data_IF_132814354409
#
_entry.id   IF_132814354409
#
_cell.length_a   1.000
_cell.length_b   1.000
_cell.length_c   1.000
_cell.angle_alpha   90.00
_cell.angle_beta   90.00
_cell.angle_gamma   90.00
#
_symmetry.space_group_name_H-M   'P 1'
#
loop_
_entity.id
_entity.type
_entity.pdbx_description
1 polymer ?
#
# COMPACT_ATOMS: atom_id res chain seq x y z
N UNK A 1 -37.49 -14.90 35.17
CA UNK A 1 -37.03 -15.12 34.28
C UNK A 1 -35.78 -14.43 33.31
N UNK A 2 -34.83 -14.66 33.77
CA UNK A 2 -33.35 -13.56 33.57
C UNK A 2 -33.59 -13.43 32.19
N UNK A 3 -33.38 -12.20 32.10
CA UNK A 3 -32.96 -11.59 30.68
C UNK A 3 -31.27 -11.49 30.67
N UNK A 4 -30.80 -12.82 30.26
CA UNK A 4 -29.38 -12.89 29.88
C UNK A 4 -29.16 -11.99 28.80
N UNK A 5 -27.88 -11.13 29.54
CA UNK A 5 -27.42 -10.52 28.58
C UNK A 5 -26.15 -11.46 27.33
N UNK A 6 -26.54 -11.53 26.67
CA UNK A 6 -25.39 -11.96 25.91
C UNK A 6 -24.42 -11.08 25.52
N UNK A 7 -23.33 -11.21 26.33
CA UNK A 7 -21.57 -10.54 26.26
C UNK A 7 -21.08 -11.09 24.40
N UNK A 8 -21.40 -10.37 23.57
CA UNK A 8 -20.29 -10.87 22.07
C UNK A 8 -19.34 -9.74 22.87
N UNK A 9 -18.78 -11.46 22.55
CA UNK A 9 -17.38 -11.11 22.86
C UNK A 9 -16.56 -10.52 21.54
N UNK A 10 -16.77 -9.42 21.76
CA UNK A 10 -16.20 -8.66 20.51
C UNK A 10 -14.54 -8.40 20.46
N UNK A 11 -14.21 -9.73 19.95
CA UNK A 11 -13.09 -9.60 19.75
C UNK A 11 -12.01 -8.46 18.70
N UNK A 12 -11.85 -7.03 18.81
CA UNK A 12 -10.91 -6.52 18.28
C UNK A 12 -9.62 -6.40 18.32
N UNK A 13 -9.18 -5.53 16.74
CA UNK A 13 -7.89 -5.60 16.90
C UNK A 13 -7.00 -4.85 17.43
N UNK A 14 -5.95 -5.11 17.98
CA UNK A 14 -5.02 -3.94 18.68
C UNK A 14 -4.10 -3.05 17.65
N UNK A 15 -4.17 -2.01 17.75
CA UNK A 15 -3.27 -1.27 16.87
C UNK A 15 -2.36 -0.99 17.23
N UNK A 16 -1.33 -1.51 17.24
CA UNK A 16 -0.16 -1.71 17.00
C UNK A 16 1.41 -1.82 15.99
N UNK A 17 1.09 -1.56 14.93
CA UNK A 17 1.93 -1.29 14.14
C UNK A 17 2.48 0.45 13.93
N UNK A 18 3.66 0.29 13.99
CA UNK A 18 4.67 1.53 13.64
C UNK A 18 4.75 2.20 12.51
N UNK A 19 5.88 2.91 12.08
CA UNK A 19 5.70 3.47 11.27
C UNK A 19 6.56 2.18 9.89
N UNK A 20 7.64 1.56 11.02
CA UNK A 20 8.34 0.68 10.27
C UNK A 20 7.54 -0.50 10.00
N UNK A 21 6.83 -0.85 10.36
CA UNK A 21 5.88 -1.96 10.21
C UNK A 21 5.41 -1.55 8.52
N UNK A 22 4.14 -0.32 9.05
CA UNK A 22 3.47 -0.37 7.94
C UNK A 22 4.50 0.03 6.59
N UNK A 23 5.22 0.75 6.68
CA UNK A 23 6.40 0.91 5.34
C UNK A 23 7.18 -0.24 5.46
N UNK A 24 7.26 -1.58 5.68
CA UNK A 24 7.80 -2.64 5.40
C UNK A 24 6.47 -3.20 4.47
N UNK A 25 5.54 -3.07 5.15
CA UNK A 25 3.96 -3.96 4.65
C UNK A 25 3.77 -3.29 2.96
N UNK A 26 3.93 -1.71 2.85
CA UNK A 26 3.98 -1.24 1.51
C UNK A 26 5.02 -1.41 0.94
N UNK A 27 6.26 -1.60 1.23
CA UNK A 27 7.37 -2.05 0.47
C UNK A 27 6.96 -3.35 -0.12
N UNK A 28 6.52 -4.62 0.90
CA UNK A 28 6.60 -5.62 0.25
C UNK A 28 5.35 -6.19 -0.84
N UNK A 29 4.42 -5.52 -0.60
CA UNK A 29 2.99 -5.31 -1.77
C UNK A 29 3.64 -4.43 -2.81
N UNK A 30 5.06 -3.57 -3.11
CA UNK A 30 5.39 -3.13 -4.33
C UNK A 30 6.15 -3.75 -4.77
N UNK A 31 6.80 -5.11 -3.92
CA UNK A 31 8.25 -5.62 -4.96
C UNK A 31 7.59 -6.77 -5.17
N UNK A 32 6.48 -7.16 -5.29
CA UNK A 32 5.55 -8.61 -5.39
C UNK A 32 5.22 -9.64 -7.06
N UNK A 33 4.85 -9.93 -7.39
CA UNK A 33 5.17 -10.78 -8.43
C UNK A 33 5.60 -9.98 -9.65
N UNK A 34 4.89 -8.58 -9.83
CA UNK A 34 5.36 -7.98 -10.98
C UNK A 34 6.72 -7.70 -11.43
N UNK A 35 7.44 -6.87 -10.23
CA UNK A 35 8.63 -6.74 -10.58
C UNK A 35 9.51 -7.73 -11.09
N UNK A 36 8.86 -9.26 -10.90
CA UNK A 36 9.92 -10.39 -11.39
C UNK A 36 9.40 -10.81 -12.87
N UNK A 37 8.35 -10.48 -13.09
CA UNK A 37 7.56 -11.03 -14.34
C UNK A 37 7.82 -9.73 -15.35
N UNK A 38 7.27 -8.51 -15.10
CA UNK A 38 7.44 -7.59 -15.79
C UNK A 38 8.40 -6.84 -16.41
N UNK A 39 9.41 -6.74 -15.77
CA UNK A 39 11.04 -6.44 -16.05
C UNK A 39 11.62 -7.00 -17.33
N UNK A 40 11.23 -8.40 -17.69
CA UNK A 40 11.55 -9.27 -18.50
C UNK A 40 10.91 -8.33 -19.60
N UNK A 41 9.69 -8.22 -19.62
CA UNK A 41 9.01 -8.03 -20.88
C UNK A 41 9.09 -6.90 -20.94
N UNK A 42 9.23 -5.69 -20.12
CA UNK A 42 9.63 -4.18 -20.20
C UNK A 42 11.29 -4.30 -20.97
N UNK A 43 12.00 -5.26 -20.50
CA UNK A 43 13.38 -5.31 -21.00
C UNK A 43 13.13 -5.53 -22.36
N UNK A 44 12.70 -6.58 -22.67
CA UNK A 44 12.56 -6.87 -24.37
C UNK A 44 12.13 -5.35 -24.91
N UNK A 45 11.25 -4.93 -24.43
CA UNK A 45 10.53 -3.54 -25.21
C UNK A 45 11.31 -2.74 -25.42
N UNK A 46 12.09 -2.34 -24.01
CA UNK A 46 13.07 -0.76 -23.75
C UNK A 46 14.05 -0.90 -23.78
N UNK A 47 14.90 -2.33 -24.12
CA UNK A 47 15.76 -2.56 -24.01
C UNK A 47 17.18 -2.45 -22.82
N UNK A 48 18.41 -1.82 -23.04
CA UNK A 48 18.74 -0.89 -22.07
C UNK A 48 18.67 0.26 -21.54
N UNK A 49 17.51 1.03 -22.65
CA UNK A 49 16.99 2.35 -21.37
C UNK A 49 15.62 2.00 -20.88
N UNK A 50 15.96 0.85 -20.34
CA UNK A 50 14.51 0.72 -19.53
C UNK A 50 14.68 0.83 -18.16
N UNK A 51 16.28 1.33 -17.36
CA UNK A 51 16.22 2.25 -16.88
C UNK A 51 16.18 3.51 -16.47
N UNK A 52 16.23 4.48 -17.76
CA UNK A 52 15.75 5.55 -17.72
C UNK A 52 14.14 5.51 -17.70
N UNK A 53 13.23 4.33 -18.06
CA UNK A 53 12.16 4.27 -17.79
C UNK A 53 11.63 4.52 -16.60
N UNK A 54 12.20 3.45 -15.78
CA UNK A 54 12.39 3.56 -14.52
C UNK A 54 12.55 4.79 -13.73
N UNK A 55 13.34 5.49 -14.07
CA UNK A 55 13.64 6.64 -13.08
C UNK A 55 12.70 7.65 -13.76
N UNK A 56 11.97 7.48 -14.37
CA UNK A 56 11.00 9.05 -14.95
C UNK A 56 9.53 8.17 -14.11
N UNK A 57 9.41 7.03 -14.65
CA UNK A 57 8.31 6.39 -13.80
C UNK A 57 8.18 6.53 -11.81
N UNK A 58 9.48 6.45 -11.22
CA UNK A 58 9.71 7.25 -10.03
C UNK A 58 9.34 8.82 -9.53
N UNK A 59 9.86 9.40 -10.64
CA UNK A 59 9.27 11.20 -10.60
C UNK A 59 7.93 10.90 -10.43
N UNK A 60 7.43 10.07 -11.22
CA UNK A 60 5.83 10.14 -11.44
C UNK A 60 5.60 9.27 -10.14
N UNK A 61 5.85 8.65 -9.28
CA UNK A 61 5.14 7.81 -8.45
C UNK A 61 5.25 8.30 -7.07
N UNK A 62 6.80 9.21 -7.57
CA UNK A 62 6.51 10.26 -5.83
C UNK A 62 5.47 11.29 -5.49
N UNK A 63 5.52 11.85 -7.05
CA UNK A 63 4.13 13.36 -7.07
C UNK A 63 2.91 12.46 -6.55
N UNK A 64 2.35 11.32 -7.14
CA UNK A 64 1.43 10.52 -6.31
C UNK A 64 1.33 9.88 -5.11
N UNK A 65 2.58 9.43 -4.65
CA UNK A 65 2.73 9.46 -3.68
C UNK A 65 2.41 10.04 -2.44
N UNK A 66 3.01 11.71 -2.99
CA UNK A 66 2.33 12.96 -2.09
C UNK A 66 0.90 13.08 -1.49
N UNK A 67 0.16 12.80 -2.97
CA UNK A 67 -1.02 12.81 -2.43
C UNK A 67 -1.67 12.59 -1.91
N UNK A 68 -1.31 10.89 -1.99
CA UNK A 68 -1.99 9.95 -1.29
C UNK A 68 -1.38 10.15 -0.06
N UNK A 69 -0.40 10.83 0.56
CA UNK A 69 0.01 10.66 1.95
C UNK A 69 -0.40 11.63 2.28
N UNK A 70 -1.25 12.87 2.20
CA UNK A 70 -2.12 14.35 2.14
C UNK A 70 -3.44 13.48 2.23
N UNK A 71 -3.73 12.69 1.64
CA UNK A 71 -4.68 11.81 1.88
C UNK A 71 -4.99 10.89 3.50
N UNK A 72 -4.21 10.41 3.48
CA UNK A 72 -4.20 9.02 4.37
C UNK A 72 -4.11 10.09 5.59
N UNK A 73 -3.54 11.32 5.45
CA UNK A 73 -2.92 12.37 7.00
C UNK A 73 -4.83 12.75 7.18
N UNK A 74 -5.25 13.21 6.44
CA UNK A 74 -6.56 13.75 7.03
C UNK A 74 -7.74 12.93 7.03
N UNK A 75 -7.80 11.53 6.10
CA UNK A 75 -8.73 10.59 6.26
C UNK A 75 -8.23 9.32 6.55
N UNK A 76 -8.32 9.20 8.05
CA UNK A 76 -7.56 7.80 9.16
C UNK A 76 -8.54 6.98 9.00
N UNK A 77 -9.18 6.50 8.51
CA UNK A 77 -10.03 5.76 8.73
C UNK A 77 -9.92 4.10 7.58
N UNK A 78 -9.98 3.44 8.23
CA UNK A 78 -9.54 1.88 7.55
C UNK A 78 -10.53 2.20 5.90
N UNK A 79 -10.18 1.91 4.93
CA UNK A 79 -10.81 1.96 3.11
C UNK A 79 -10.15 2.73 2.24
N UNK A 80 -8.60 2.89 2.09
CA UNK A 80 -7.82 3.12 0.83
C UNK A 80 -8.55 4.08 0.17
N UNK A 81 -8.16 4.01 -1.42
CA UNK A 81 -8.88 4.90 -2.10
C UNK A 81 -10.48 4.06 -2.54
N UNK A 82 -11.34 3.74 -1.56
CA UNK A 82 -12.61 3.56 -1.68
C UNK A 82 -13.40 4.31 -0.54
N UNK A 83 -12.44 5.10 -0.16
CA UNK A 83 -12.76 5.90 0.91
C UNK A 83 -12.70 7.24 0.72
N UNK A 84 -11.35 8.01 -0.39
CA UNK A 84 -11.13 8.82 -1.34
C UNK A 84 -11.16 9.03 -2.44
#
# INVERSE_FOLDING_TARGET
MASSKEASHHVGLVRNLGLFDITMIGVGAMIGAGIFVLTGIAAGTAGPALILAFAKNGVITVLTSIVYAELGSAITEAGGGYLW
#
